data_IF_822285566726
#
_entry.id   IF_822285566726
#
_cell.length_a   1.000
_cell.length_b   1.000
_cell.length_c   1.000
_cell.angle_alpha   90.00
_cell.angle_beta   90.00
_cell.angle_gamma   90.00
#
_symmetry.space_group_name_H-M   'P 1'
#
loop_
_entity.id
_entity.type
_entity.pdbx_description
1 polymer ?
#
# COMPACT_ATOMS: atom_id res chain seq x y z
N UNK A 1 28.44 31.39 10.11
CA UNK A 1 27.25 30.97 10.70
C UNK A 1 26.82 29.38 9.73
N UNK A 2 26.88 28.44 10.43
CA UNK A 2 26.20 27.18 9.25
C UNK A 2 24.95 27.21 9.63
N UNK A 3 23.99 27.26 9.04
CA UNK A 3 22.50 26.96 8.90
C UNK A 3 22.35 25.80 9.07
N UNK A 4 21.93 25.52 10.51
CA UNK A 4 21.83 23.98 11.14
C UNK A 4 20.02 23.87 10.36
N UNK A 5 19.87 23.07 9.68
CA UNK A 5 18.32 22.82 8.73
C UNK A 5 18.01 22.48 10.38
N UNK A 6 16.77 22.71 10.82
CA UNK A 6 15.92 22.18 11.74
C UNK A 6 15.72 20.29 11.82
N UNK A 7 16.15 19.74 12.76
CA UNK A 7 15.89 18.25 12.84
C UNK A 7 14.32 17.91 11.92
N UNK A 8 14.27 16.62 11.33
CA UNK A 8 13.02 16.75 10.98
C UNK A 8 11.96 15.86 11.94
N UNK A 9 10.44 17.00 12.08
CA UNK A 9 9.63 15.96 12.56
C UNK A 9 9.67 14.96 12.94
N UNK A 10 10.38 14.19 13.81
CA UNK A 10 9.73 13.03 14.71
C UNK A 10 8.45 12.80 14.69
N UNK A 11 7.57 11.28 14.31
CA UNK A 11 6.18 11.04 14.01
C UNK A 11 5.62 10.82 15.04
N UNK A 12 5.06 12.64 15.51
CA UNK A 12 4.08 13.12 16.53
C UNK A 12 3.08 11.86 16.38
N UNK A 13 3.01 11.26 17.77
CA UNK A 13 1.32 9.96 18.04
C UNK A 13 0.01 11.23 17.02
N UNK A 14 0.41 12.35 16.73
CA UNK A 14 -0.86 13.13 16.60
C UNK A 14 -1.54 13.05 14.80
N UNK A 15 -1.53 11.87 14.65
CA UNK A 15 -2.65 11.46 13.73
C UNK A 15 -4.04 12.61 13.56
N UNK A 16 -4.11 13.51 12.77
CA UNK A 16 -5.42 14.18 12.78
C UNK A 16 -6.60 13.33 13.25
N UNK A 17 -7.24 13.62 14.29
CA UNK A 17 -8.66 12.12 14.84
C UNK A 17 -9.27 12.35 13.55
N UNK A 18 -9.27 10.87 13.05
CA UNK A 18 -10.43 10.45 12.13
C UNK A 18 -11.76 11.78 12.44
N UNK A 19 -12.37 11.76 12.20
CA UNK A 19 -13.65 12.50 11.72
C UNK A 19 -14.70 11.87 12.87
N UNK A 20 -15.67 12.23 13.63
CA UNK A 20 -16.40 11.38 14.11
C UNK A 20 -17.92 11.19 12.85
N UNK A 21 -17.49 10.12 12.41
CA UNK A 21 -18.92 9.83 11.42
C UNK A 21 -18.83 8.09 11.43
N UNK A 22 -19.84 7.67 10.17
CA UNK A 22 -20.00 6.22 9.88
C UNK A 22 -19.06 5.93 8.85
N UNK A 23 -18.44 5.56 8.96
CA UNK A 23 -17.23 5.09 7.90
C UNK A 23 -17.91 3.47 7.08
N UNK A 24 -18.90 3.01 7.98
CA UNK A 24 -18.94 1.52 7.34
C UNK A 24 -19.01 1.86 5.62
N UNK A 25 -19.40 2.35 5.29
CA UNK A 25 -19.66 2.40 3.57
C UNK A 25 -18.56 3.43 2.77
N UNK A 26 -17.39 3.80 3.40
CA UNK A 26 -16.08 4.44 3.11
C UNK A 26 -15.51 3.43 3.82
N UNK A 27 -15.31 2.37 3.96
CA UNK A 27 -14.55 1.02 3.94
C UNK A 27 -14.86 0.34 3.25
N UNK A 28 -15.84 0.29 2.77
CA UNK A 28 -16.40 -0.56 1.28
C UNK A 28 -16.00 -0.07 -0.04
N UNK A 29 -15.78 0.93 -0.47
CA UNK A 29 -14.88 1.33 -1.68
C UNK A 29 -13.79 0.89 -2.23
N UNK A 30 -14.04 -0.59 -2.99
CA UNK A 30 -13.11 -1.20 -3.26
C UNK A 30 -11.58 -0.91 -4.23
N UNK A 31 -10.62 -1.33 -3.27
CA UNK A 31 -9.37 -1.36 -3.64
C UNK A 31 -8.99 -2.48 -5.05
N UNK A 32 -7.84 -2.43 -5.08
CA UNK A 32 -7.20 -3.46 -6.67
C UNK A 32 -7.51 -3.00 -7.79
N UNK A 33 -7.12 -3.42 -8.87
CA UNK A 33 -6.95 -3.21 -10.09
C UNK A 33 -8.53 -3.68 -10.22
N UNK A 34 -9.89 -2.60 -10.26
CA UNK A 34 -11.05 -3.09 -10.69
C UNK A 34 -10.91 -3.59 -11.91
N UNK A 35 -11.55 -4.84 -11.78
CA UNK A 35 -12.02 -5.49 -12.89
C UNK A 35 -12.90 -4.77 -13.59
N UNK A 36 -12.31 -4.59 -14.71
CA UNK A 36 -13.23 -3.21 -15.85
C UNK A 36 -14.71 -3.77 -16.31
N UNK A 37 -14.58 -5.35 -15.61
CA UNK A 37 -16.21 -6.61 -16.48
C UNK A 37 -16.95 -6.32 -14.96
N UNK A 38 -16.42 -5.96 -13.66
CA UNK A 38 -17.24 -5.84 -12.61
C UNK A 38 -18.12 -4.85 -12.57
N UNK A 39 -20.13 -5.54 -12.38
CA UNK A 39 -21.00 -4.90 -12.14
C UNK A 39 -21.32 -3.57 -11.34
N UNK A 40 -20.41 -3.77 -10.17
CA UNK A 40 -20.28 -2.35 -9.21
C UNK A 40 -19.14 -1.32 -9.66
N UNK A 41 -18.63 -1.73 -10.85
CA UNK A 41 -17.55 -0.70 -11.18
C UNK A 41 -18.41 0.44 -11.67
N UNK A 42 -18.68 1.72 -10.95
CA UNK A 42 -18.88 2.63 -11.36
C UNK A 42 -17.74 3.74 -11.93
N UNK A 43 -17.69 3.59 -13.24
CA UNK A 43 -16.82 4.69 -13.91
C UNK A 43 -16.33 5.67 -13.99
N UNK A 44 -15.55 6.34 -13.01
CA UNK A 44 -15.65 7.95 -12.74
C UNK A 44 -14.94 8.34 -13.80
N UNK A 45 -15.74 9.16 -14.69
CA UNK A 45 -15.49 10.56 -15.93
C UNK A 45 -14.72 11.07 -15.32
N UNK A 46 -13.78 11.30 -16.28
CA UNK A 46 -12.69 12.45 -16.06
C UNK A 46 -13.54 13.91 -16.50
N UNK A 47 -13.73 14.50 -16.00
CA UNK A 47 -14.04 16.15 -16.47
C UNK A 47 -13.41 17.19 -16.65
N UNK A 48 -13.73 18.11 -17.77
CA UNK A 48 -12.85 18.82 -17.86
C UNK A 48 -12.64 20.19 -17.46
N UNK A 49 -11.29 20.79 -17.07
CA UNK A 49 -11.26 21.86 -15.94
C UNK A 49 -11.34 22.60 -16.93
N UNK A 50 -11.93 23.59 -16.28
CA UNK A 50 -12.28 25.50 -16.80
C UNK A 50 -11.99 26.50 -15.84
N UNK A 51 -12.05 27.53 -16.09
CA UNK A 51 -11.48 28.58 -15.02
C UNK A 51 -12.51 28.67 -14.24
N UNK A 52 -14.03 28.37 -14.00
CA UNK A 52 -14.79 28.19 -13.33
C UNK A 52 -15.54 26.94 -12.06
N UNK A 53 -14.49 26.25 -12.96
CA UNK A 53 -14.24 24.99 -11.93
C UNK A 53 -14.25 24.70 -10.90
N UNK A 54 -14.90 24.51 -9.64
CA UNK A 54 -14.66 24.45 -8.54
C UNK A 54 -13.88 23.14 -7.96
N UNK A 55 -12.76 23.41 -7.60
CA UNK A 55 -11.80 22.30 -7.47
C UNK A 55 -12.13 21.77 -5.94
N UNK A 56 -11.73 20.27 -5.20
CA UNK A 56 -12.45 19.89 -4.05
C UNK A 56 -11.16 19.64 -3.63
N UNK A 57 -11.04 19.13 -2.00
CA UNK A 57 -10.11 18.17 -1.24
C UNK A 57 -10.25 16.96 -2.04
N UNK A 58 -8.88 16.65 -2.31
CA UNK A 58 -8.70 15.14 -3.24
C UNK A 58 -8.86 15.00 -4.21
N UNK A 59 -9.66 15.94 -5.11
CA UNK A 59 -9.84 15.86 -6.30
C UNK A 59 -8.61 15.99 -7.24
N UNK A 60 -8.25 14.95 -8.06
CA UNK A 60 -7.09 14.37 -8.81
C UNK A 60 -7.64 15.11 -10.08
N UNK A 61 -6.34 16.31 -10.39
CA UNK A 61 -6.28 16.71 -11.49
C UNK A 61 -4.91 16.19 -12.07
N UNK A 62 -5.31 15.83 -13.66
CA UNK A 62 -4.77 15.04 -14.62
C UNK A 62 -3.93 15.93 -15.63
N UNK A 63 -2.72 16.46 -16.35
CA UNK A 63 -2.43 17.48 -16.62
C UNK A 63 -1.51 17.03 -17.43
N UNK A 64 -0.71 18.12 -18.75
CA UNK A 64 0.43 18.21 -18.86
C UNK A 64 1.58 19.18 -18.54
N UNK A 65 2.40 18.57 -18.35
CA UNK A 65 3.49 19.42 -17.55
C UNK A 65 5.06 19.10 -18.82
N UNK A 66 5.37 20.04 -19.06
CA UNK A 66 6.59 19.76 -20.03
C UNK A 66 8.00 19.57 -19.55
N UNK A 67 8.06 19.41 -18.26
CA UNK A 67 9.00 19.48 -17.54
C UNK A 67 9.21 17.78 -16.60
N UNK A 68 7.56 17.25 -16.83
CA UNK A 68 7.95 15.79 -16.56
C UNK A 68 8.43 14.72 -17.36
N UNK A 69 9.46 13.86 -17.00
CA UNK A 69 10.25 13.08 -17.75
C UNK A 69 9.35 11.93 -17.62
N UNK A 70 7.71 11.59 -17.30
CA UNK A 70 7.16 10.45 -17.27
C UNK A 70 6.73 10.91 -18.92
N UNK A 71 6.68 9.43 -19.55
CA UNK A 71 6.46 9.69 -21.00
C UNK A 71 4.57 9.06 -20.84
N UNK A 72 3.70 9.55 -21.52
CA UNK A 72 2.23 9.18 -21.16
C UNK A 72 1.28 9.23 -22.29
N UNK A 73 0.50 8.67 -22.33
CA UNK A 73 -0.84 8.14 -23.49
C UNK A 73 -1.96 9.93 -23.39
N UNK A 74 -1.75 10.06 -24.95
CA UNK A 74 -3.09 11.00 -24.62
C UNK A 74 -2.99 12.17 -24.21
N UNK A 75 -1.32 12.85 -23.69
CA UNK A 75 -1.42 14.46 -23.71
C UNK A 75 -1.87 14.32 -22.26
N UNK A 76 -1.91 13.89 -21.05
CA UNK A 76 -1.33 13.78 -19.84
C UNK A 76 -0.34 12.81 -19.31
N UNK A 77 0.36 13.85 -18.57
CA UNK A 77 1.87 13.36 -18.04
C UNK A 77 2.37 13.46 -16.59
N UNK A 78 1.19 14.19 -15.70
CA UNK A 78 1.17 14.37 -13.94
C UNK A 78 0.05 14.00 -13.92
N UNK A 79 0.39 14.07 -12.49
CA UNK A 79 -1.48 14.42 -11.61
C UNK A 79 -0.70 14.57 -10.18
N UNK A 80 -1.67 15.46 -9.89
CA UNK A 80 -2.23 16.31 -8.74
C UNK A 80 -3.33 16.20 -8.23
N UNK A 81 -2.72 16.01 -6.73
CA UNK A 81 -4.19 15.49 -5.55
C UNK A 81 -4.31 17.09 -4.85
N UNK A 82 -5.90 17.76 -4.98
CA UNK A 82 -6.29 18.92 -4.49
C UNK A 82 -5.97 19.10 -2.52
N UNK A 83 -5.43 19.65 -1.91
CA UNK A 83 -5.31 19.40 -0.83
C UNK A 83 -5.60 20.51 0.24
N UNK A 84 -5.99 21.86 -0.51
CA UNK A 84 -7.02 22.89 0.17
C UNK A 84 -7.54 23.61 -1.02
N UNK A 85 -8.23 25.04 -0.20
CA UNK A 85 -8.49 26.22 -1.62
C UNK A 85 -7.65 26.28 -2.54
N UNK A 86 -6.75 26.09 -2.48
CA UNK A 86 -5.03 27.22 -3.02
C UNK A 86 -4.49 26.73 -3.49
N UNK A 87 -3.93 25.26 -3.54
CA UNK A 87 -3.46 24.47 -4.07
C UNK A 87 -3.40 23.11 -4.24
N UNK A 88 -3.28 22.28 -5.58
CA UNK A 88 -2.57 21.01 -5.45
C UNK A 88 -1.30 20.37 -5.01
N UNK A 89 -0.94 19.08 -4.87
CA UNK A 89 0.55 18.39 -4.44
C UNK A 89 0.38 17.32 -5.22
N UNK A 90 1.90 17.01 -5.85
CA UNK A 90 2.12 16.70 -7.20
C UNK A 90 3.68 15.75 -7.04
N UNK A 91 4.22 14.47 -7.43
CA UNK A 91 5.32 13.92 -7.56
C UNK A 91 5.98 13.87 -8.05
N UNK A 92 7.17 14.42 -8.37
CA UNK A 92 8.01 14.23 -9.54
C UNK A 92 9.86 14.27 -8.83
N UNK A 93 10.25 13.03 -7.88
CA UNK A 93 11.12 12.85 -7.42
C UNK A 93 10.85 13.47 -5.89
N UNK A 94 10.54 14.63 -5.94
CA UNK A 94 9.75 16.00 -4.81
C UNK A 94 8.48 15.67 -4.66
N UNK A 95 7.84 16.04 -3.58
CA UNK A 95 6.34 16.76 -3.77
C UNK A 95 6.89 17.80 -4.05
N UNK A 96 6.18 18.14 -5.24
CA UNK A 96 5.58 19.97 -5.64
C UNK A 96 4.49 20.55 -5.23
N UNK A 97 4.58 21.91 -5.81
CA UNK A 97 2.72 22.41 -5.47
C UNK A 97 2.65 23.21 -6.40
N UNK A 98 1.24 23.08 -6.74
CA UNK A 98 0.96 23.95 -7.81
C UNK A 98 -0.51 24.89 -7.49
N UNK A 99 -0.97 25.66 -7.49
CA UNK A 99 -1.79 26.81 -7.37
C UNK A 99 -3.07 26.17 -8.51
N UNK A 100 -4.10 25.98 -7.94
CA UNK A 100 -5.53 26.16 -7.91
C UNK A 100 -5.88 27.13 -9.34
N UNK A 101 -5.19 28.10 -9.06
CA UNK A 101 -5.72 29.01 -10.72
C UNK A 101 -4.68 28.74 -11.65
N UNK A 102 -3.15 28.20 -11.33
CA UNK A 102 -2.42 27.45 -12.35
C UNK A 102 -2.78 26.44 -13.00
N UNK A 103 -3.23 25.59 -11.98
CA UNK A 103 -4.31 24.38 -12.76
C UNK A 103 -5.16 24.46 -13.83
N UNK A 104 -6.10 25.20 -13.39
CA UNK A 104 -7.62 26.03 -14.25
C UNK A 104 -7.03 26.45 -15.34
N UNK A 105 -5.93 27.16 -15.49
CA UNK A 105 -5.30 27.64 -16.32
C UNK A 105 -4.88 26.03 -17.62
N UNK A 106 -3.93 24.91 -17.19
CA UNK A 106 -3.39 24.25 -17.86
C UNK A 106 -4.34 23.80 -19.35
N UNK A 107 -4.15 23.36 -20.21
CA UNK A 107 -4.99 22.88 -21.32
C UNK A 107 -5.34 21.49 -21.09
N UNK A 108 -5.99 21.09 -21.53
CA UNK A 108 -6.64 19.59 -21.39
C UNK A 108 -6.75 19.32 -20.42
N UNK A 109 -6.59 19.62 -19.05
CA UNK A 109 -6.46 19.27 -17.74
C UNK A 109 -7.97 18.79 -17.28
N UNK A 110 -7.91 17.66 -16.90
CA UNK A 110 -9.19 16.57 -16.17
C UNK A 110 -9.22 16.81 -14.61
N UNK A 111 -10.54 16.77 -14.12
CA UNK A 111 -10.71 16.39 -12.76
C UNK A 111 -11.03 14.98 -12.77
N UNK A 112 -10.47 13.88 -11.90
CA UNK A 112 -11.38 12.80 -11.59
C UNK A 112 -11.56 13.07 -10.03
N UNK A 113 -13.13 12.92 -9.81
CA UNK A 113 -13.56 12.66 -8.78
C UNK A 113 -14.11 11.38 -8.12
N UNK A 114 -13.19 10.88 -7.11
CA UNK A 114 -13.51 9.27 -6.42
C UNK A 114 -13.00 9.05 -5.37
N UNK A 115 -13.05 10.16 -4.32
CA UNK A 115 -12.69 9.88 -3.10
C UNK A 115 -14.03 10.20 -2.85
N UNK A 116 -15.02 9.76 -1.83
CA UNK A 116 -15.92 10.79 -0.93
C UNK A 116 -15.82 11.44 -0.08
N UNK A 117 -16.65 12.13 0.17
CA UNK A 117 -16.63 12.63 1.89
C UNK A 117 -17.39 11.77 2.46
N UNK A 118 -17.18 12.26 3.78
CA UNK A 118 -16.72 12.64 4.16
C UNK A 118 -14.57 12.28 4.53
N UNK A 119 -14.07 11.57 3.82
CA UNK A 119 -13.01 11.09 3.75
C UNK A 119 -11.71 12.35 2.71
N UNK A 120 -12.17 12.66 1.92
CA UNK A 120 -12.07 13.24 1.10
C UNK A 120 -11.09 14.40 1.64
N UNK A 121 -11.60 15.06 2.80
CA UNK A 121 -10.70 16.48 3.37
C UNK A 121 -9.56 15.58 4.70
N UNK A 122 -10.38 14.51 4.95
CA UNK A 122 -9.32 14.21 5.73
C UNK A 122 -8.01 13.35 5.11
N UNK A 123 -8.43 12.53 4.00
CA UNK A 123 -6.64 12.32 2.99
C UNK A 123 -6.03 13.72 2.85
N UNK A 124 -6.76 14.94 2.29
CA UNK A 124 -5.84 15.79 2.37
C UNK A 124 -5.11 16.65 2.99
N UNK A 125 -5.76 16.42 4.40
CA UNK A 125 -4.74 16.64 5.31
C UNK A 125 -3.41 15.86 5.62
N UNK A 126 -3.81 14.66 5.55
CA UNK A 126 -2.60 13.69 5.86
C UNK A 126 -1.30 14.12 4.20
N UNK A 127 -2.13 13.73 2.84
CA UNK A 127 -1.25 14.27 1.98
C UNK A 127 -0.38 15.53 2.58
N UNK A 128 -0.99 16.83 2.76
CA UNK A 128 -0.56 17.91 3.29
C UNK A 128 0.64 17.38 4.52
N UNK A 129 0.37 17.03 5.49
CA UNK A 129 1.37 16.48 6.48
C UNK A 129 2.68 15.73 5.86
N UNK A 130 2.61 14.40 4.90
CA UNK A 130 3.01 14.07 4.05
C UNK A 130 4.29 15.01 2.81
N UNK A 131 3.76 16.12 3.02
CA UNK A 131 4.64 17.08 1.30
C UNK A 131 6.16 17.16 2.11
N UNK A 132 6.78 16.46 3.14
CA UNK A 132 8.31 16.86 2.88
C UNK A 132 8.76 15.45 2.81
N UNK A 133 7.72 14.26 2.91
CA UNK A 133 7.97 12.59 2.88
C UNK A 133 8.05 12.30 1.84
N UNK A 134 8.41 12.37 0.43
CA UNK A 134 8.40 12.13 -1.03
C UNK A 134 7.69 10.76 -0.83
N UNK A 135 8.46 9.83 -0.43
CA UNK A 135 8.18 8.38 -0.23
C UNK A 135 7.14 8.17 0.26
N UNK A 136 6.19 8.82 1.41
CA UNK A 136 5.01 8.55 2.13
C UNK A 136 3.62 9.03 1.45
N UNK A 137 4.22 10.20 1.14
CA UNK A 137 3.38 10.41 -0.46
C UNK A 137 3.26 9.58 -1.58
N UNK A 138 3.86 9.47 -2.16
CA UNK A 138 3.73 8.26 -2.93
C UNK A 138 3.01 6.98 -2.13
N UNK A 139 3.21 6.82 -1.34
CA UNK A 139 2.67 5.63 -0.80
C UNK A 139 1.21 5.73 -0.36
N UNK A 140 0.32 7.04 0.16
CA UNK A 140 -0.89 7.57 -0.17
C UNK A 140 -1.04 7.57 -0.99
N UNK A 141 -1.02 8.17 -2.01
CA UNK A 141 -1.73 8.36 -3.53
C UNK A 141 -1.80 6.68 -4.11
N UNK A 142 -0.57 5.85 -4.21
CA UNK A 142 -1.37 4.26 -4.28
C UNK A 142 -2.65 3.64 -3.71
N UNK A 143 -2.40 3.84 -2.29
CA UNK A 143 -3.66 4.25 -1.35
C UNK A 143 -4.90 4.29 -2.34
N UNK A 144 -5.12 5.68 -2.46
CA UNK A 144 -5.52 6.45 -3.18
C UNK A 144 -6.22 6.03 -4.67
N UNK A 145 -5.16 5.41 -5.29
CA UNK A 145 -5.56 5.05 -6.57
C UNK A 145 -5.97 3.85 -6.93
N UNK A 146 -5.65 3.01 -5.52
CA UNK A 146 -6.20 1.60 -5.39
C UNK A 146 -7.50 1.90 -4.99
N UNK A 147 -8.24 3.03 -4.00
CA UNK A 147 -9.18 3.72 -3.04
C UNK A 147 -8.96 2.50 -2.21
N UNK A 148 -8.14 2.16 -1.49
CA UNK A 148 -7.73 1.72 -0.39
C UNK A 148 -7.73 2.81 0.64
N UNK A 149 -9.16 2.75 1.34
CA UNK A 149 -8.88 3.73 2.26
C UNK A 149 -8.69 3.60 3.88
N UNK A 150 -8.54 2.30 3.86
CA UNK A 150 -8.29 1.19 5.52
C UNK A 150 -7.16 2.03 6.30
N UNK A 151 -6.07 2.39 5.43
CA UNK A 151 -4.79 2.59 6.23
C UNK A 151 -5.11 3.86 6.71
N UNK A 152 -5.67 4.73 6.07
CA UNK A 152 -5.43 6.30 6.31
C UNK A 152 -6.76 6.55 7.62
N UNK A 153 -7.90 6.07 7.69
CA UNK A 153 -8.44 5.80 9.07
C UNK A 153 -8.21 4.54 10.00
N UNK A 154 -7.08 4.16 9.90
CA UNK A 154 -6.46 3.48 11.10
C UNK A 154 -5.25 4.42 11.13
N UNK A 155 -5.02 5.17 10.52
CA UNK A 155 -3.38 5.78 11.00
C UNK A 155 -1.91 5.14 10.72
N UNK A 156 -2.22 3.38 10.10
CA UNK A 156 -1.26 2.50 10.30
C UNK A 156 -0.99 2.09 8.81
N UNK A 157 0.10 1.76 8.32
CA UNK A 157 1.01 1.53 7.28
C UNK A 157 0.81 -0.10 7.23
N UNK A 158 1.23 -0.28 8.57
CA UNK A 158 1.73 -1.34 8.99
C UNK A 158 1.85 -1.51 10.56
N UNK A 159 0.52 -2.62 11.10
CA UNK A 159 0.13 -2.81 12.45
C UNK A 159 1.16 -2.79 13.11
N UNK A 160 0.92 -2.09 14.59
CA UNK A 160 2.27 -2.14 15.49
C UNK A 160 2.51 -3.21 15.66
N UNK A 161 3.60 -4.34 16.08
CA UNK A 161 3.94 -5.74 16.77
C UNK A 161 2.87 -5.97 17.98
N UNK A 162 2.75 -6.87 17.67
CA UNK A 162 1.88 -7.43 19.38
C UNK A 162 2.99 -8.66 19.85
N UNK A 163 2.59 -8.28 20.96
CA UNK A 163 3.34 -8.88 22.18
C UNK A 163 2.17 -9.79 23.20
N UNK A 164 2.91 -11.61 23.28
CA UNK A 164 1.83 -11.82 23.98
C UNK A 164 2.68 -12.11 25.48
N UNK A 165 2.13 -12.15 26.39
CA UNK A 165 2.59 -12.01 27.78
C UNK A 165 2.43 -14.30 27.70
N UNK A 166 1.49 -14.57 27.52
CA UNK A 166 1.75 -16.20 27.63
C UNK A 166 1.85 -17.16 26.30
N UNK A 167 1.52 -18.59 26.17
CA UNK A 167 1.66 -19.25 25.09
C UNK A 167 0.26 -19.58 25.09
N UNK A 168 -0.75 -19.65 26.21
CA UNK A 168 -2.16 -20.04 25.73
C UNK A 168 -2.43 -18.27 24.81
N UNK A 169 -2.51 -16.86 25.22
CA UNK A 169 -2.95 -15.83 24.65
C UNK A 169 -2.67 -16.28 22.92
N UNK A 170 -1.55 -17.10 23.06
CA UNK A 170 -0.50 -16.83 21.95
C UNK A 170 -1.43 -17.89 20.81
N UNK A 171 -1.40 -19.04 21.61
CA UNK A 171 -2.51 -19.76 20.48
C UNK A 171 -3.93 -19.22 20.37
N UNK A 172 -4.18 -18.89 21.14
CA UNK A 172 -5.80 -18.55 21.26
C UNK A 172 -5.76 -17.95 20.16
N UNK A 173 -4.52 -16.66 20.15
CA UNK A 173 -4.78 -15.84 18.77
C UNK A 173 -4.30 -16.57 17.47
N UNK A 174 -3.42 -16.91 17.52
CA UNK A 174 -2.95 -17.58 16.48
C UNK A 174 -4.36 -18.40 15.97
N UNK A 175 -5.13 -19.17 16.81
CA UNK A 175 -6.75 -19.74 16.09
C UNK A 175 -7.56 -18.45 15.82
N UNK A 176 -7.85 -17.30 16.27
CA UNK A 176 -8.00 -16.57 15.76
C UNK A 176 -7.52 -15.91 14.23
N UNK A 177 -6.56 -15.63 14.31
CA UNK A 177 -5.85 -15.96 13.14
C UNK A 177 -6.28 -16.75 11.75
N UNK A 178 -5.96 -17.95 12.44
CA UNK A 178 -6.46 -19.34 11.26
C UNK A 178 -7.63 -19.37 11.17
N UNK A 179 -8.49 -18.76 11.28
CA UNK A 179 -10.12 -18.82 11.05
C UNK A 179 -10.61 -17.53 10.52
N UNK A 180 -9.66 -16.63 10.59
CA UNK A 180 -9.76 -15.20 9.77
C UNK A 180 -8.97 -15.36 8.49
N UNK A 181 -8.25 -16.21 8.16
CA UNK A 181 -7.29 -16.46 6.54
C UNK A 181 -8.33 -17.15 5.53
N UNK A 182 -8.45 -16.71 4.15
CA UNK A 182 -9.00 -17.14 2.94
C UNK A 182 -8.24 -16.86 2.13
N UNK A 183 -8.15 -18.48 1.52
CA UNK A 183 -7.51 -18.67 0.19
C UNK A 183 -6.96 -17.53 -0.85
N UNK A 184 -6.03 -17.31 -0.92
CA UNK A 184 -4.85 -16.16 -1.66
C UNK A 184 -4.25 -15.29 -0.51
N UNK A 185 -5.11 -15.52 0.33
CA UNK A 185 -4.52 -14.38 1.89
C UNK A 185 -2.97 -14.21 1.36
N UNK A 186 -2.29 -13.06 1.16
CA UNK A 186 -1.15 -12.76 1.68
C UNK A 186 -0.44 -12.57 2.91
N UNK A 187 0.19 -13.52 2.92
CA UNK A 187 1.19 -13.76 4.83
C UNK A 187 2.21 -13.29 4.86
N UNK A 188 2.47 -11.97 5.18
CA UNK A 188 3.80 -11.25 5.63
C UNK A 188 4.27 -11.45 6.96
N UNK A 189 5.52 -12.54 6.69
CA UNK A 189 6.37 -12.90 8.09
C UNK A 189 7.90 -12.14 8.49
N UNK A 190 8.23 -11.69 9.63
CA UNK A 190 9.64 -11.20 9.59
C UNK A 190 10.20 -12.57 11.04
N UNK A 191 10.70 -13.00 11.02
CA UNK A 191 11.81 -13.95 11.63
C UNK A 191 12.23 -13.19 12.75
N UNK A 192 12.22 -12.90 14.12
CA UNK A 192 12.66 -11.82 15.24
C UNK A 192 14.00 -12.20 14.91
N UNK A 193 14.46 -14.10 15.14
CA UNK A 193 15.80 -14.51 14.84
C UNK A 193 16.89 -14.44 13.83
N UNK A 194 16.38 -14.45 12.76
CA UNK A 194 16.99 -14.59 11.18
C UNK A 194 17.73 -13.01 10.79
N UNK A 195 19.02 -12.54 11.28
CA UNK A 195 19.92 -11.53 11.15
C UNK A 195 19.55 -11.34 9.55
N UNK A 196 19.24 -11.85 8.42
CA UNK A 196 18.87 -11.64 7.38
C UNK A 196 17.32 -10.90 6.99
N UNK A 197 16.80 -11.42 8.08
CA UNK A 197 15.09 -10.70 8.23
C UNK A 197 15.47 -9.27 8.45
N UNK A 198 16.01 -9.39 9.71
CA UNK A 198 16.07 -7.99 10.02
C UNK A 198 17.13 -7.17 8.95
N UNK A 199 17.77 -7.32 8.12
CA UNK A 199 18.44 -6.47 7.13
C UNK A 199 17.16 -6.10 6.51
N UNK A 200 16.59 -7.10 5.76
CA UNK A 200 15.77 -7.07 4.33
C UNK A 200 14.60 -5.77 5.15
N UNK A 201 13.99 -6.19 6.51
CA UNK A 201 13.02 -5.33 7.18
C UNK A 201 13.42 -3.58 6.81
N UNK A 202 14.70 -3.69 8.04
CA UNK A 202 15.26 -2.25 7.35
C UNK A 202 15.65 -1.82 6.28
N UNK A 203 16.52 -2.53 5.21
CA UNK A 203 16.25 -1.99 3.87
C UNK A 203 15.09 -1.37 3.19
N UNK A 204 13.83 -2.34 2.96
CA UNK A 204 12.64 -1.69 2.81
C UNK A 204 11.86 -1.01 3.63
N UNK A 205 12.57 -0.79 4.96
CA UNK A 205 11.74 0.45 5.66
C UNK A 205 10.18 0.30 5.86
N UNK A 206 10.04 -1.41 6.10
CA UNK A 206 9.23 -2.10 6.90
C UNK A 206 9.27 -3.13 7.85
N UNK A 207 8.05 -3.76 8.59
CA UNK A 207 8.37 -4.09 9.27
C UNK A 207 8.37 -6.20 9.05
N UNK A 208 8.47 -6.39 7.49
CA UNK A 208 8.02 -7.89 7.01
C UNK A 208 9.28 -8.04 6.52
N UNK A 209 9.91 -9.58 6.37
CA UNK A 209 11.41 -9.81 5.98
C UNK A 209 10.77 -10.83 4.59
N UNK A 210 9.72 -11.49 4.48
CA UNK A 210 9.22 -12.56 3.83
C UNK A 210 7.66 -12.64 3.29
N UNK A 211 7.05 -13.27 2.41
CA UNK A 211 5.61 -13.45 2.05
C UNK A 211 5.50 -14.82 1.55
N UNK A 212 4.69 -15.21 2.20
CA UNK A 212 4.09 -16.11 1.76
C UNK A 212 2.19 -16.52 1.25
N UNK A 213 1.86 -17.63 0.09
CA UNK A 213 0.60 -16.62 0.19
C UNK A 213 -0.69 -18.36 0.75
N UNK A 214 -1.50 -17.99 1.92
CA UNK A 214 -2.23 -18.94 2.51
C UNK A 214 -3.02 -19.56 1.45
N UNK A 215 -3.15 -21.05 1.18
CA UNK A 215 -3.87 -21.51 -0.11
C UNK A 215 -5.02 -22.48 0.51
N UNK A 216 -5.56 -22.13 1.54
CA UNK A 216 -6.37 -22.83 1.73
C UNK A 216 -6.22 -24.34 2.96
N UNK A 217 -6.95 -24.98 3.68
CA UNK A 217 -6.80 -26.50 4.57
C UNK A 217 -5.39 -26.41 5.17
N UNK A 218 -5.17 -25.20 5.94
CA UNK A 218 -3.81 -24.85 6.42
C UNK A 218 -2.60 -24.87 6.13
N UNK A 219 -2.43 -24.62 4.59
CA UNK A 219 -1.33 -25.14 3.85
C UNK A 219 -1.10 -23.56 3.68
N UNK A 220 -0.13 -23.38 3.15
CA UNK A 220 0.48 -22.04 2.83
C UNK A 220 1.87 -22.40 1.06
N UNK A 221 1.98 -21.40 0.33
CA UNK A 221 3.04 -21.61 -0.58
C UNK A 221 3.69 -20.45 -0.35
N UNK A 222 5.08 -20.75 -0.97
CA UNK A 222 6.24 -19.55 -0.02
C UNK A 222 7.10 -20.11 -1.42
N UNK A 223 7.93 -19.02 -1.34
CA UNK A 223 9.26 -19.02 -2.23
C UNK A 223 10.43 -19.00 -0.95
N UNK A 224 11.22 -19.63 -0.68
CA UNK A 224 12.70 -19.35 0.40
C UNK A 224 13.82 -19.88 -0.46
N UNK A 225 15.00 -19.97 -0.12
CA UNK A 225 16.40 -20.22 -0.24
C UNK A 225 16.30 -21.26 -1.33
N UNK A 226 15.54 -22.48 -0.72
CA UNK A 226 15.49 -24.20 -1.43
C UNK A 226 14.89 -23.95 -2.36
N UNK A 227 13.90 -23.01 -2.76
CA UNK A 227 12.66 -23.28 -4.21
C UNK A 227 11.31 -22.76 -3.33
N UNK A 228 10.70 -23.08 -4.29
CA UNK A 228 9.09 -23.32 -4.11
C UNK A 228 8.44 -24.25 -3.73
N UNK A 229 7.86 -23.69 -2.50
CA UNK A 229 7.14 -25.43 -1.42
C UNK A 229 5.55 -24.88 -0.94
N UNK A 230 5.23 -25.63 -0.77
CA UNK A 230 3.79 -26.16 0.07
C UNK A 230 3.95 -26.82 1.37
N UNK A 231 3.85 -25.82 2.41
CA UNK A 231 3.88 -26.52 3.78
C UNK A 231 2.92 -25.93 4.69
N UNK A 232 2.80 -26.72 5.47
CA UNK A 232 1.66 -26.59 6.78
C UNK A 232 1.94 -24.84 7.26
N UNK A 233 0.63 -23.75 7.35
CA UNK A 233 0.88 -22.73 7.77
C UNK A 233 1.43 -22.90 9.57
N UNK A 234 1.29 -23.85 10.13
CA UNK A 234 1.72 -23.90 11.57
C UNK A 234 3.36 -23.91 11.41
N UNK A 235 4.19 -23.79 10.07
CA UNK A 235 5.31 -23.36 9.61
C UNK A 235 5.84 -22.28 10.54
N UNK A 236 4.55 -21.27 10.59
CA UNK A 236 4.78 -19.96 11.21
C UNK A 236 4.27 -19.66 12.75
N UNK A 237 3.98 -20.68 13.36
CA UNK A 237 3.55 -20.82 14.32
C UNK A 237 4.49 -21.04 15.35
N UNK A 238 5.12 -19.86 15.64
CA UNK A 238 6.49 -19.62 16.92
C UNK A 238 6.53 -18.00 16.79
N UNK A 239 5.82 -17.76 18.28
CA UNK A 239 6.70 -16.52 18.73
C UNK A 239 7.89 -15.90 18.28
N UNK A 240 8.50 -16.47 17.81
CA UNK A 240 9.79 -16.24 17.20
C UNK A 240 9.56 -15.90 15.80
N UNK A 241 8.44 -15.92 14.67
CA UNK A 241 8.20 -15.29 13.91
C UNK A 241 6.44 -14.26 14.24
N UNK A 242 6.56 -12.92 13.48
CA UNK A 242 5.37 -12.32 13.87
C UNK A 242 5.38 -12.36 12.12
N UNK A 243 3.41 -12.46 11.92
CA UNK A 243 2.77 -12.91 11.16
C UNK A 243 1.70 -12.07 11.04
N UNK A 244 1.45 -11.53 9.36
CA UNK A 244 0.33 -10.66 9.33
C UNK A 244 -0.41 -11.07 7.78
N UNK A 245 -2.04 -11.23 7.78
CA UNK A 245 -2.62 -11.46 6.92
C UNK A 245 -2.69 -10.34 6.32
N UNK A 246 -2.57 -9.94 4.65
CA UNK A 246 -3.28 -9.36 4.09
C UNK A 246 -4.05 -9.70 2.82
N UNK A 247 -5.26 -9.22 2.84
CA UNK A 247 -5.94 -9.73 1.43
C UNK A 247 -5.67 -9.20 0.41
N UNK A 248 -5.77 -9.38 -0.64
CA UNK A 248 -6.26 -8.37 -1.70
C UNK A 248 -7.65 -7.80 -2.10
N UNK A 249 -7.54 -7.10 -1.84
CA UNK A 249 -9.06 -6.74 -1.32
C UNK A 249 -9.60 -5.97 -3.09
N UNK A 250 -11.02 -6.29 -3.11
CA UNK A 250 -11.53 -5.99 -4.29
C UNK A 250 -11.33 -7.38 -5.71
N UNK A 251 -10.44 -8.25 -5.11
CA UNK A 251 -10.57 -9.29 -6.25
C UNK A 251 -11.72 -10.19 -5.79
N UNK A 252 -11.86 -11.17 -6.72
CA UNK A 252 -12.94 -12.00 -6.56
C UNK A 252 -12.66 -13.09 -5.26
N UNK A 253 -13.43 -13.43 -4.33
CA UNK A 253 -12.96 -14.66 -3.69
C UNK A 253 -12.39 -16.13 -4.64
N UNK A 254 -11.15 -16.54 -4.05
CA UNK A 254 -10.50 -17.21 -4.70
C UNK A 254 -10.71 -18.82 -4.00
N UNK A 255 -11.62 -19.79 -4.58
CA UNK A 255 -11.69 -20.95 -3.58
C UNK A 255 -10.67 -21.57 -3.34
N UNK A 256 -10.47 -22.81 -2.46
CA UNK A 256 -8.97 -23.94 -2.50
C UNK A 256 -8.73 -24.16 -3.12
N UNK A 257 -9.62 -24.94 -3.77
CA UNK A 257 -9.54 -25.64 -5.19
C UNK A 257 -8.64 -24.97 -6.38
N UNK A 258 -9.00 -23.99 -6.73
CA UNK A 258 -8.56 -22.69 -7.25
C UNK A 258 -6.65 -22.08 -7.44
N UNK A 259 -6.84 -21.43 -6.17
CA UNK A 259 -5.76 -21.10 -5.22
C UNK A 259 -4.45 -22.46 -5.68
N UNK A 260 -4.89 -23.38 -4.90
CA UNK A 260 -4.32 -24.62 -5.28
C UNK A 260 -3.93 -25.34 -6.53
N UNK A 261 -4.45 -25.16 -7.10
CA UNK A 261 -4.36 -25.45 -9.02
C UNK A 261 -3.15 -24.17 -9.40
N UNK A 262 -3.51 -23.06 -9.01
CA UNK A 262 -2.56 -21.82 -9.20
C UNK A 262 -1.66 -22.46 -8.82
N UNK A 263 -1.01 -22.25 -7.36
CA UNK A 263 0.42 -22.40 -6.24
C UNK A 263 1.24 -23.53 -6.59
N UNK A 264 0.23 -25.06 -7.59
CA UNK A 264 0.50 -26.23 -7.32
C UNK A 264 1.74 -26.28 -8.71
N UNK A 265 1.21 -25.60 -9.67
CA UNK A 265 2.04 -25.35 -11.11
C UNK A 265 3.22 -25.04 -10.63
N UNK A 266 3.57 -24.29 -9.63
CA UNK A 266 5.29 -23.37 -9.34
C UNK A 266 5.42 -24.41 -8.19
N UNK A 267 4.89 -24.80 -7.45
CA UNK A 267 5.72 -25.83 -6.42
C UNK A 267 6.63 -26.76 -6.84
N UNK A 268 7.44 -26.85 -5.44
CA UNK A 268 8.39 -27.96 -6.46
C UNK A 268 9.68 -27.72 -7.58
N UNK A 269 9.51 -26.05 -7.80
CA UNK A 269 10.45 -25.79 -8.54
C UNK A 269 11.88 -25.57 -7.52
N UNK A 270 13.01 -26.09 -7.94
CA UNK A 270 14.21 -26.35 -6.98
C UNK A 270 14.79 -24.52 -7.69
N UNK A 271 15.81 -24.04 -6.78
CA UNK A 271 16.54 -22.94 -6.46
C UNK A 271 15.57 -21.56 -6.28
N UNK A 272 16.33 -20.66 -5.50
CA UNK A 272 16.20 -19.29 -5.38
C UNK A 272 17.02 -18.04 -6.66
N UNK A 273 15.99 -16.94 -6.60
CA UNK A 273 16.45 -16.16 -7.77
C UNK A 273 17.63 -15.55 -7.10
N UNK A 274 19.12 -15.77 -6.43
CA UNK A 274 19.72 -15.10 -5.36
C UNK A 274 20.40 -13.86 -6.65
N UNK A 275 20.39 -14.06 -8.13
CA UNK A 275 20.96 -13.04 -8.92
C UNK A 275 19.84 -11.92 -8.50
N UNK A 276 18.72 -11.93 -8.68
CA UNK A 276 17.13 -11.17 -8.64
C UNK A 276 17.17 -10.79 -7.51
N UNK A 277 17.07 -11.54 -6.11
CA UNK A 277 17.20 -10.96 -4.92
C UNK A 277 18.81 -10.04 -4.83
N UNK A 278 19.29 -10.17 -4.85
CA UNK A 278 21.09 -9.42 -4.88
C UNK A 278 20.54 -8.00 -5.65
N UNK A 279 19.87 -8.26 -6.88
CA UNK A 279 20.16 -7.02 -7.31
C UNK A 279 18.69 -6.32 -6.88
N UNK A 280 17.54 -6.93 -6.55
CA UNK A 280 16.74 -5.76 -5.63
C UNK A 280 17.10 -5.22 -4.23
N UNK A 281 17.82 -5.98 -3.68
CA UNK A 281 18.74 -5.99 -2.55
C UNK A 281 19.07 -4.78 -2.70
N UNK A 282 20.74 -4.38 -3.63
CA UNK A 282 21.06 -3.40 -3.95
C UNK A 282 20.29 -2.36 -4.58
N UNK A 283 19.19 -2.24 -5.26
CA UNK A 283 17.96 -0.78 -5.37
C UNK A 283 17.66 -0.92 -4.17
N UNK A 284 16.92 -1.46 -3.67
CA UNK A 284 16.68 -1.03 -2.13
C UNK A 284 17.17 -0.53 -1.28
N UNK A 285 18.79 -0.64 -1.08
CA UNK A 285 19.56 -0.04 -0.29
C UNK A 285 20.18 1.24 -0.54
N UNK A 286 20.33 1.51 -2.02
CA UNK A 286 21.14 2.39 -2.98
C UNK A 286 20.65 2.63 -3.95
N UNK A 287 19.06 2.55 -3.96
CA UNK A 287 18.20 3.35 -5.33
C UNK A 287 17.17 3.89 -4.84
N UNK A 288 15.48 4.06 -5.85
CA UNK A 288 14.38 4.54 -4.82
C UNK A 288 13.85 3.48 -4.36
N UNK A 289 14.47 3.49 -2.92
CA UNK A 289 14.15 2.77 -1.72
C UNK A 289 12.82 2.39 -1.61
N UNK A 290 11.73 2.65 -2.47
CA UNK A 290 10.02 2.95 -2.10
C UNK A 290 9.21 2.60 -3.29
N UNK A 291 10.09 2.54 -4.63
CA UNK A 291 9.52 2.18 -5.95
C UNK A 291 9.79 0.43 -6.34
N UNK A 292 10.45 -0.45 -5.07
CA UNK A 292 10.43 -2.03 -5.73
C UNK A 292 9.10 -2.35 -5.78
N UNK A 293 7.89 -2.96 -6.31
CA UNK A 293 7.16 -3.71 -5.89
C UNK A 293 7.32 -5.53 -5.73
N UNK A 294 8.58 -5.40 -5.54
CA UNK A 294 8.96 -7.21 -5.57
C UNK A 294 9.83 -7.54 -3.76
N UNK A 295 9.36 -6.12 -2.67
CA UNK A 295 9.95 -6.20 -1.99
C UNK A 295 8.79 -7.06 -0.71
N UNK A 296 8.45 -7.24 0.63
CA UNK A 296 7.33 -7.54 1.12
C UNK A 296 7.02 -6.48 1.53
N UNK A 297 7.87 -5.29 1.99
CA UNK A 297 6.88 -3.97 2.54
C UNK A 297 6.24 -3.04 1.18
N UNK A 298 7.25 -3.67 -0.06
CA UNK A 298 6.38 -2.81 -1.11
C UNK A 298 5.44 -3.32 -2.07
N UNK A 299 5.37 -4.22 -1.35
CA UNK A 299 3.99 -5.07 -1.97
C UNK A 299 2.43 -4.40 -1.13
N UNK A 300 2.86 -4.38 0.14
CA UNK A 300 2.02 -3.37 1.31
C UNK A 300 1.79 -2.34 0.79
N UNK A 301 2.55 -1.79 0.27
CA UNK A 301 2.65 0.22 0.15
C UNK A 301 2.43 -0.32 -1.42
N UNK A 302 2.18 -1.01 -2.22
CA UNK A 302 1.23 -0.73 -3.45
C UNK A 302 -0.22 -0.20 -3.44
N UNK A 303 -0.77 -0.23 -2.21
CA UNK A 303 -1.92 -0.06 -2.09
C UNK A 303 -3.19 -1.07 -2.06
N UNK A 304 -2.80 -2.22 -3.05
CA UNK A 304 -4.04 -3.06 -3.34
C UNK A 304 -4.31 -4.31 -2.13
N UNK A 305 -3.05 -4.37 -0.70
CA UNK A 305 -3.32 -5.01 0.34
C UNK A 305 -4.16 -4.10 0.97
N UNK A 306 -5.33 -5.04 1.80
CA UNK A 306 -5.96 -4.87 3.02
C UNK A 306 -5.15 -5.54 4.49
N UNK A 307 -5.26 -4.84 5.49
CA UNK A 307 -4.85 -5.61 6.91
C UNK A 307 -5.86 -6.53 7.66
N UNK A 308 -5.81 -7.86 7.26
CA UNK A 308 -6.65 -8.76 8.22
C UNK A 308 -6.38 -8.63 9.53
N UNK A 309 -5.51 -9.44 9.69
CA UNK A 309 -4.98 -9.65 11.03
C UNK A 309 -3.78 -9.93 11.97
N UNK A 310 -3.20 -10.21 12.58
CA UNK A 310 -1.67 -10.33 12.57
C UNK A 310 -1.79 -11.39 14.01
N UNK A 311 -0.23 -12.13 14.28
CA UNK A 311 -0.23 -12.88 15.00
C UNK A 311 1.54 -12.98 15.57
#
# INVERSE_FOLDING_TARGET
MRNESPPPPTPGHDAPEAPEGDFSDAIFIQPGIRDPNDPRYERIEPEKITPNTVLKPLDIVLYFDKRSKILMQEGVNQQAYVIDDKRALFLRGIVGSISLEELKLKPEALVVRGVPDPIAPYVAKMLLKYRWRPTMFGFATNFIQMHNYAPFLSGELFPPDVSYTTDDEYFEQWSRFERALEPDDALFTFDRQSLLSKVIALGTHGPFSHVAHYIGDKNIWEVVTTGTRIVPLDTYRSRRYRVAAYRNYGHRYVSHEESMAHFTATAGKPGYNYAGAFLAGVRTFFGDKHRSPTTPNGIILSGALTFIDQV
#
